data_IF_114747240821
#
_entry.id   IF_114747240821
#
_cell.length_a   1.000
_cell.length_b   1.000
_cell.length_c   1.000
_cell.angle_alpha   90.00
_cell.angle_beta   90.00
_cell.angle_gamma   90.00
#
_symmetry.space_group_name_H-M   'P 1'
#
loop_
_entity.id
_entity.type
_entity.pdbx_description
1 polymer ?
#
# COMPACT_ATOMS: atom_id res chain seq x y z
N UNK A 1 -26.04 26.96 8.20
CA UNK A 1 -25.98 27.43 7.06
C UNK A 1 -24.44 27.59 6.66
N UNK A 2 -23.82 26.70 5.75
CA UNK A 2 -22.12 26.99 5.92
C UNK A 2 -21.55 26.01 5.11
N UNK A 3 -22.06 25.76 3.95
CA UNK A 3 -21.16 25.07 2.74
C UNK A 3 -20.97 25.66 1.77
N UNK A 4 -19.95 25.29 0.94
CA UNK A 4 -19.34 25.83 -0.21
C UNK A 4 -19.15 26.87 -0.68
N UNK A 5 -17.52 26.78 0.06
CA UNK A 5 -16.35 27.62 -0.93
C UNK A 5 -14.72 27.68 -0.86
N UNK A 6 -14.51 25.63 -1.13
CA UNK A 6 -13.31 25.82 -1.36
C UNK A 6 -13.02 24.04 -2.35
N UNK A 7 -13.62 24.72 -3.28
CA UNK A 7 -13.03 23.52 -4.59
C UNK A 7 -13.01 23.87 -5.86
N UNK A 8 -11.59 24.78 -5.89
CA UNK A 8 -11.20 25.12 -7.21
C UNK A 8 -9.84 25.73 -7.04
N UNK A 9 -8.80 25.29 -7.60
CA UNK A 9 -7.49 25.56 -7.86
C UNK A 9 -6.43 24.58 -7.38
N UNK A 10 -6.30 23.52 -7.98
CA UNK A 10 -5.37 22.48 -7.61
C UNK A 10 -5.19 21.49 -9.33
N UNK A 11 -6.24 21.92 -10.44
CA UNK A 11 -5.62 21.82 -11.66
C UNK A 11 -4.69 22.46 -12.62
N UNK A 12 -4.26 23.62 -12.53
CA UNK A 12 -3.30 24.30 -12.97
C UNK A 12 -1.71 24.17 -13.11
N UNK A 13 -1.91 23.79 -12.01
CA UNK A 13 0.26 23.28 -11.19
C UNK A 13 0.78 22.18 -12.12
N UNK A 14 -0.68 20.99 -12.08
CA UNK A 14 -0.30 19.44 -12.77
C UNK A 14 -0.02 19.81 -14.48
N UNK A 15 -0.73 20.78 -14.89
CA UNK A 15 -0.91 21.20 -16.71
C UNK A 15 0.59 21.87 -17.26
N UNK A 16 1.45 22.60 -16.16
CA UNK A 16 2.98 23.32 -16.72
C UNK A 16 4.01 22.47 -16.50
N UNK A 17 3.70 21.24 -15.32
CA UNK A 17 5.04 20.13 -15.60
C UNK A 17 4.78 19.51 -16.68
N UNK A 18 3.40 18.72 -17.07
CA UNK A 18 3.40 18.08 -18.33
C UNK A 18 3.91 18.66 -19.86
N UNK A 19 3.45 20.02 -19.79
CA UNK A 19 4.10 20.83 -20.97
C UNK A 19 6.13 20.74 -21.02
N UNK A 20 6.89 20.68 -19.84
CA UNK A 20 7.78 20.83 -20.17
C UNK A 20 8.85 19.56 -20.26
N UNK A 21 8.25 18.67 -20.30
CA UNK A 21 8.52 16.70 -20.43
C UNK A 21 8.30 16.70 -22.19
N UNK A 22 7.20 17.27 -22.45
CA UNK A 22 7.01 17.26 -23.63
C UNK A 22 7.37 18.20 -25.08
N UNK A 23 8.30 19.18 -24.27
CA UNK A 23 8.96 20.04 -25.13
C UNK A 23 10.68 19.71 -25.23
N UNK A 24 11.00 18.60 -24.36
CA UNK A 24 12.31 18.00 -24.77
C UNK A 24 12.10 16.56 -25.45
N UNK A 25 11.23 16.30 -25.85
CA UNK A 25 10.62 14.57 -26.71
C UNK A 25 10.97 15.07 -28.06
N UNK A 26 11.06 16.01 -28.95
CA UNK A 26 11.02 16.45 -30.01
C UNK A 26 12.32 16.19 -31.15
N UNK A 27 13.37 15.60 -30.22
CA UNK A 27 14.38 15.44 -31.10
C UNK A 27 14.98 14.02 -31.14
N UNK A 28 14.12 12.61 -31.60
CA UNK A 28 14.36 12.01 -32.00
C UNK A 28 13.10 11.08 -31.93
N UNK A 29 12.74 10.80 -33.62
CA UNK A 29 12.53 9.70 -34.48
C UNK A 29 10.90 9.14 -34.33
N UNK A 30 9.54 9.70 -34.85
CA UNK A 30 8.69 9.59 -34.67
C UNK A 30 7.68 8.57 -34.04
N UNK A 31 8.30 7.07 -33.94
CA UNK A 31 8.42 6.01 -33.17
C UNK A 31 8.13 6.12 -31.39
N UNK A 32 8.34 7.00 -30.90
CA UNK A 32 8.25 7.24 -29.67
C UNK A 32 7.64 8.09 -29.07
N UNK A 33 7.01 9.51 -29.88
CA UNK A 33 5.76 9.64 -29.37
C UNK A 33 4.48 9.51 -29.38
N UNK A 34 4.05 8.28 -30.61
CA UNK A 34 3.06 7.35 -30.92
C UNK A 34 2.95 6.54 -29.67
N UNK A 35 3.95 5.51 -28.98
CA UNK A 35 4.19 4.96 -27.52
C UNK A 35 4.00 5.66 -26.52
N UNK A 36 4.31 6.94 -26.61
CA UNK A 36 3.59 8.33 -25.16
C UNK A 36 2.29 8.42 -25.22
N UNK A 37 1.80 8.64 -26.44
CA UNK A 37 0.32 9.08 -26.64
C UNK A 37 -0.50 7.22 -26.27
N UNK A 38 -0.12 6.15 -26.74
CA UNK A 38 -0.93 4.91 -26.49
C UNK A 38 -0.98 4.44 -25.04
N UNK A 39 0.64 5.02 -24.63
CA UNK A 39 0.49 4.47 -22.71
C UNK A 39 -0.43 5.64 -21.97
N UNK A 40 -0.31 7.19 -22.51
CA UNK A 40 -1.19 7.44 -21.96
C UNK A 40 -2.88 7.89 -22.15
N UNK A 41 -3.32 7.27 -23.16
CA UNK A 41 -4.56 6.79 -23.38
C UNK A 41 -5.25 5.28 -22.86
N UNK A 42 -3.44 4.28 -22.40
CA UNK A 42 -4.28 3.70 -21.69
C UNK A 42 -4.11 3.87 -19.96
N UNK A 43 -3.50 4.54 -19.61
CA UNK A 43 -3.48 5.40 -18.42
C UNK A 43 -5.23 5.79 -17.98
N UNK A 44 -4.92 6.96 -19.36
CA UNK A 44 -6.71 7.82 -19.21
C UNK A 44 -7.98 6.56 -18.97
N UNK A 45 -7.83 5.53 -20.13
CA UNK A 45 -8.80 4.72 -20.02
C UNK A 45 -9.04 3.96 -18.98
N UNK A 46 -8.04 3.29 -18.17
CA UNK A 46 -7.93 3.01 -16.79
C UNK A 46 -8.25 3.34 -15.66
N UNK A 47 -7.94 5.00 -15.79
CA UNK A 47 -8.55 6.13 -14.72
C UNK A 47 -10.23 6.29 -14.93
N UNK A 48 -10.64 5.88 -16.17
CA UNK A 48 -11.93 6.20 -16.82
C UNK A 48 -13.18 4.69 -16.10
N UNK A 49 -11.68 3.82 -16.21
CA UNK A 49 -12.58 2.14 -16.15
C UNK A 49 -13.15 2.02 -14.57
N UNK A 50 -11.72 2.69 -13.68
CA UNK A 50 -11.36 2.61 -12.41
C UNK A 50 -12.91 3.74 -11.79
N UNK A 51 -12.96 4.96 -12.17
CA UNK A 51 -13.77 6.11 -11.88
C UNK A 51 -15.23 5.51 -11.81
N UNK A 52 -15.33 4.57 -12.86
CA UNK A 52 -16.56 3.97 -13.16
C UNK A 52 -17.10 2.60 -12.32
N UNK A 53 -16.19 2.04 -11.48
CA UNK A 53 -16.50 1.48 -10.98
C UNK A 53 -17.44 1.66 -9.31
N UNK A 54 -18.76 0.83 -9.38
CA UNK A 54 -19.62 1.15 -8.28
C UNK A 54 -19.20 0.29 -6.88
N UNK A 55 -18.07 1.33 -6.01
CA UNK A 55 -17.42 -0.01 -5.01
C UNK A 55 -17.99 -0.48 -4.21
N UNK A 56 -17.56 -1.30 -3.73
CA UNK A 56 -18.27 -2.79 -2.64
C UNK A 56 -17.93 -1.48 -1.29
N UNK A 57 -18.63 -2.33 -0.30
CA UNK A 57 -18.94 -1.79 1.08
C UNK A 57 -18.10 -2.48 1.55
N UNK A 58 -17.25 -2.13 2.65
CA UNK A 58 -16.33 -2.62 2.98
C UNK A 58 -17.51 -3.13 4.55
N UNK A 59 -17.84 -3.78 4.65
CA UNK A 59 -18.88 -3.64 6.77
C UNK A 59 -17.61 -3.88 7.37
N UNK A 60 -17.30 -3.25 8.38
CA UNK A 60 -16.36 -3.21 9.30
C UNK A 60 -17.24 -4.27 10.17
N UNK A 61 -16.45 -5.97 10.11
CA UNK A 61 -16.89 -6.80 11.45
C UNK A 61 -16.91 -5.63 12.77
N UNK A 62 -17.49 -6.15 13.54
CA UNK A 62 -17.81 -5.29 14.80
C UNK A 62 -16.35 -5.59 15.34
N UNK A 63 -15.78 -3.99 15.62
CA UNK A 63 -14.48 -3.43 15.65
C UNK A 63 -14.31 -4.47 16.99
N UNK A 64 -12.97 -5.21 16.62
CA UNK A 64 -12.23 -6.09 18.19
C UNK A 64 -12.01 -4.60 19.14
N UNK A 65 -12.98 -4.83 19.94
CA UNK A 65 -13.11 -3.49 20.91
C UNK A 65 -11.79 -3.35 21.93
N UNK A 66 -11.24 -2.46 20.72
CA UNK A 66 -9.87 -2.03 21.23
C UNK A 66 -9.25 -0.47 20.44
N UNK A 67 -9.93 0.16 20.88
CA UNK A 67 -9.51 1.86 20.35
C UNK A 67 -8.28 2.10 21.14
N UNK A 68 -7.10 2.79 21.28
CA UNK A 68 -5.81 2.26 21.43
C UNK A 68 -5.48 2.22 22.91
N UNK A 69 -5.37 0.88 23.25
CA UNK A 69 -3.93 0.98 24.22
C UNK A 69 -2.98 1.34 23.77
N UNK A 70 -2.46 2.44 23.87
CA UNK A 70 -1.11 3.11 24.22
C UNK A 70 -0.27 2.22 23.21
N UNK A 71 -0.39 2.44 21.76
CA UNK A 71 0.89 1.96 20.72
C UNK A 71 1.88 3.01 21.50
N UNK A 72 2.82 2.38 21.95
CA UNK A 72 4.50 2.76 22.41
C UNK A 72 4.44 3.61 21.54
N UNK A 73 4.72 5.02 21.96
CA UNK A 73 5.40 6.47 20.82
C UNK A 73 6.32 5.92 19.92
N UNK A 74 5.93 5.92 18.58
CA UNK A 74 6.98 6.25 17.78
C UNK A 74 8.13 6.66 18.10
N UNK A 75 9.42 6.61 18.29
CA UNK A 75 10.60 7.42 18.68
C UNK A 75 11.64 7.01 17.64
N UNK A 76 12.35 8.38 16.48
CA UNK A 76 13.62 8.45 15.92
C UNK A 76 14.61 7.77 17.17
N UNK A 77 15.86 7.52 16.68
CA UNK A 77 17.32 7.19 17.37
C UNK A 77 17.41 8.19 18.39
N UNK A 78 17.02 9.53 17.37
CA UNK A 78 17.29 10.74 18.65
C UNK A 78 16.24 11.25 19.16
N UNK A 79 15.39 10.28 19.83
CA UNK A 79 13.99 10.50 20.69
C UNK A 79 12.81 11.68 20.27
N UNK A 80 13.05 12.29 18.97
CA UNK A 80 12.14 12.53 18.09
C UNK A 80 11.00 12.04 18.28
N UNK A 81 9.22 12.15 18.60
CA UNK A 81 8.32 11.74 18.59
C UNK A 81 7.65 11.90 16.79
N UNK A 82 7.55 10.90 16.53
CA UNK A 82 6.86 11.25 15.07
C UNK A 82 5.33 11.02 15.14
N UNK A 83 4.62 10.65 15.72
CA UNK A 83 3.08 10.54 15.98
C UNK A 83 2.42 12.04 16.44
N UNK A 84 3.53 13.28 15.99
CA UNK A 84 2.70 14.72 15.88
C UNK A 84 2.80 15.01 14.56
N UNK A 85 2.47 14.48 13.43
CA UNK A 85 2.49 14.81 12.24
C UNK A 85 3.25 15.51 11.19
N UNK A 86 4.59 14.92 12.06
CA UNK A 86 5.55 15.91 11.53
C UNK A 86 6.81 15.46 10.04
N UNK A 87 6.71 16.46 9.20
CA UNK A 87 7.25 16.44 7.82
C UNK A 87 8.74 16.21 8.04
N UNK A 88 8.86 14.80 7.84
CA UNK A 88 10.65 14.78 7.42
C UNK A 88 11.43 14.81 5.96
N UNK A 89 10.83 16.40 5.97
CA UNK A 89 11.39 16.80 4.39
C UNK A 89 12.89 16.34 4.01
N UNK A 90 13.92 16.17 5.34
CA UNK A 90 15.45 15.64 5.07
C UNK A 90 15.50 14.53 4.61
N UNK A 91 14.82 13.73 5.06
CA UNK A 91 14.58 12.23 5.49
C UNK A 91 13.95 11.71 4.21
N UNK A 92 14.70 10.61 3.98
CA UNK A 92 14.29 9.15 2.74
C UNK A 92 13.56 8.23 3.86
N UNK A 93 12.72 7.31 3.01
CA UNK A 93 12.21 6.06 3.54
C UNK A 93 12.99 5.15 4.21
N UNK A 94 14.09 4.82 3.42
CA UNK A 94 15.09 4.08 3.76
C UNK A 94 15.74 4.79 5.75
N UNK A 95 16.29 6.27 5.49
CA UNK A 95 16.42 6.85 6.46
C UNK A 95 15.53 6.53 7.78
N UNK A 96 14.41 6.71 7.40
CA UNK A 96 13.19 6.71 8.86
C UNK A 96 12.72 5.53 9.23
N UNK A 97 13.48 4.51 8.31
CA UNK A 97 13.42 2.66 8.58
C UNK A 97 14.66 2.83 9.11
N UNK A 98 15.86 3.12 8.90
CA UNK A 98 16.57 3.15 9.66
C UNK A 98 16.81 3.67 10.94
N UNK A 99 16.04 4.91 11.31
CA UNK A 99 15.84 5.57 12.59
C UNK A 99 15.31 4.89 13.21
N UNK A 100 13.94 4.42 13.37
CA UNK A 100 12.88 3.92 13.74
C UNK A 100 12.86 2.83 14.16
N UNK A 101 13.54 2.64 15.46
CA UNK A 101 13.72 1.38 16.00
C UNK A 101 12.86 0.36 15.84
N UNK A 102 11.22 0.55 16.20
CA UNK A 102 10.04 -0.50 15.65
C UNK A 102 9.69 -1.00 14.62
N UNK A 103 10.31 -0.24 13.66
CA UNK A 103 10.56 -0.79 12.54
C UNK A 103 11.40 -1.72 11.48
N UNK A 104 12.56 -2.05 12.41
CA UNK A 104 13.61 -2.78 12.59
C UNK A 104 13.53 -4.44 11.80
N UNK A 105 12.20 -4.79 12.24
CA UNK A 105 12.39 -6.30 11.39
C UNK A 105 11.52 -6.41 9.55
N UNK A 106 10.88 -5.46 9.57
CA UNK A 106 10.95 -4.63 8.04
C UNK A 106 11.55 -4.24 7.20
N UNK A 107 12.66 -3.16 8.12
CA UNK A 107 13.85 -2.71 7.38
C UNK A 107 14.85 -4.28 7.01
N UNK A 108 14.55 -5.27 7.72
CA UNK A 108 15.49 -6.54 7.40
C UNK A 108 15.32 -6.98 6.38
N UNK A 109 13.51 -6.98 5.92
CA UNK A 109 12.99 -7.10 4.83
C UNK A 109 13.37 -6.64 3.14
N UNK A 110 13.22 -5.65 3.92
CA UNK A 110 13.79 -4.53 2.59
C UNK A 110 15.02 -4.72 2.44
N UNK A 111 16.26 -4.98 3.16
CA UNK A 111 17.69 -5.34 3.03
C UNK A 111 17.59 -6.18 2.58
N UNK A 112 16.85 -7.65 2.99
CA UNK A 112 17.24 -9.00 2.03
C UNK A 112 16.73 -8.78 0.64
N UNK A 113 16.06 -7.67 0.27
CA UNK A 113 15.45 -7.45 -1.09
C UNK A 113 15.83 -6.92 -1.94
N UNK A 114 16.98 -7.76 -3.07
CA UNK A 114 17.70 -6.78 -3.87
C UNK A 114 16.60 -5.85 -4.44
N UNK A 115 17.50 -4.36 -4.62
CA UNK A 115 17.20 -2.93 -5.33
C UNK A 115 15.76 -2.04 -4.34
N UNK A 116 15.03 -2.91 -2.93
CA UNK A 116 14.75 -1.75 -2.66
C UNK A 116 14.86 -1.11 -1.52
N UNK A 117 16.38 -1.33 -0.81
CA UNK A 117 17.11 -0.32 -0.06
C UNK A 117 17.36 0.51 -0.84
N UNK A 118 17.81 0.82 -1.91
CA UNK A 118 18.35 1.45 -3.16
C UNK A 118 17.52 2.34 -3.15
N UNK A 119 16.44 1.62 -3.67
CA UNK A 119 14.81 2.44 -4.06
C UNK A 119 14.70 3.51 -3.18
N UNK A 120 14.08 3.57 -1.86
CA UNK A 120 13.81 4.10 -1.11
C UNK A 120 14.78 4.77 -0.36
N UNK A 121 16.10 4.78 -0.61
CA UNK A 121 17.32 6.03 -0.38
C UNK A 121 17.39 6.69 -1.65
N UNK A 122 16.71 6.94 -2.50
CA UNK A 122 16.60 7.68 -3.46
C UNK A 122 15.44 8.40 -3.89
N UNK A 123 15.49 9.96 -4.03
CA UNK A 123 14.73 10.62 -4.49
C UNK A 123 13.74 10.85 -5.78
N UNK A 124 14.08 10.09 -6.48
CA UNK A 124 13.65 9.85 -8.20
C UNK A 124 12.11 9.75 -8.13
N UNK A 125 11.99 8.47 -7.45
CA UNK A 125 10.61 8.03 -7.14
C UNK A 125 9.82 8.37 -5.69
N UNK A 126 8.74 8.13 -5.59
CA UNK A 126 7.61 8.56 -4.45
C UNK A 126 7.31 7.48 -4.14
N UNK A 127 6.92 6.90 -2.90
CA UNK A 127 6.34 5.71 -2.33
C UNK A 127 5.59 5.75 -1.04
N UNK A 128 4.81 5.41 -1.09
CA UNK A 128 3.76 4.93 0.16
C UNK A 128 3.96 3.85 0.78
N UNK A 129 4.53 3.30 1.83
CA UNK A 129 5.14 2.20 2.21
C UNK A 129 4.25 1.75 3.74
N UNK A 130 3.51 0.56 3.68
CA UNK A 130 2.94 0.25 4.41
C UNK A 130 3.69 -0.66 5.19
N UNK A 131 4.18 -0.74 6.52
CA UNK A 131 4.92 -1.21 7.36
C UNK A 131 4.70 -1.69 8.36
N UNK A 132 4.72 -2.86 8.76
CA UNK A 132 4.32 -3.60 9.87
C UNK A 132 4.97 -3.04 11.04
N UNK A 133 4.61 -3.09 12.36
CA UNK A 133 5.42 -2.62 13.59
C UNK A 133 6.08 -3.85 13.66
N UNK A 134 7.40 -3.83 14.24
CA UNK A 134 8.14 -4.99 15.18
C UNK A 134 7.32 -6.43 15.94
N UNK A 135 6.37 -5.57 16.33
CA UNK A 135 5.11 -6.44 16.77
C UNK A 135 4.14 -6.90 16.27
N UNK A 136 4.01 -6.77 15.59
CA UNK A 136 3.36 -6.95 13.93
C UNK A 136 3.54 -8.40 13.71
N UNK A 137 5.13 -9.03 13.20
CA UNK A 137 5.56 -9.73 13.22
C UNK A 137 5.75 -11.11 13.87
N UNK A 138 5.25 -10.62 15.31
CA UNK A 138 5.12 -11.52 16.69
C UNK A 138 4.01 -12.06 16.52
N UNK A 139 2.55 -11.63 15.76
CA UNK A 139 1.81 -11.81 15.73
C UNK A 139 0.95 -12.93 14.90
N UNK A 140 2.06 -13.32 13.96
CA UNK A 140 2.04 -14.19 12.31
C UNK A 140 2.67 -15.00 12.50
N UNK A 141 3.00 -16.51 12.35
CA UNK A 141 3.45 -17.44 12.81
C UNK A 141 3.58 -17.69 11.17
N UNK A 142 5.35 -18.01 10.80
CA UNK A 142 5.72 -18.81 9.71
C UNK A 142 5.86 -17.63 8.49
N UNK A 143 6.11 -16.34 8.74
CA UNK A 143 6.46 -15.39 7.96
C UNK A 143 8.18 -15.93 7.53
N UNK A 144 8.80 -16.01 8.58
CA UNK A 144 10.22 -16.38 8.20
C UNK A 144 10.69 -17.73 8.01
N UNK A 145 9.84 -18.63 8.12
CA UNK A 145 10.40 -19.76 7.32
C UNK A 145 9.72 -20.14 6.05
N UNK A 146 9.45 -18.72 5.24
CA UNK A 146 9.09 -18.42 3.77
C UNK A 146 9.94 -18.50 2.81
N UNK A 147 10.78 -17.31 3.79
CA UNK A 147 11.61 -16.76 3.39
C UNK A 147 13.41 -17.32 2.84
N UNK A 148 13.09 -18.45 3.87
CA UNK A 148 14.34 -19.35 3.91
C UNK A 148 14.78 -20.43 3.22
N UNK A 149 13.85 -20.26 2.03
CA UNK A 149 13.53 -21.25 0.76
C UNK A 149 14.35 -20.95 -0.55
N UNK A 150 14.71 -22.25 -1.19
CA UNK A 150 14.83 -21.20 -2.94
C UNK A 150 14.05 -20.42 -3.29
N UNK A 151 13.10 -20.82 -3.22
CA UNK A 151 11.45 -19.58 -3.51
C UNK A 151 11.55 -18.54 -2.75
N UNK A 152 12.34 -18.59 -1.34
CA UNK A 152 12.55 -17.45 -0.78
C UNK A 152 12.55 -16.03 -1.11
N UNK A 153 13.63 -15.92 -1.93
CA UNK A 153 13.60 -14.35 -2.53
C UNK A 153 12.62 -13.86 -3.37
N UNK A 154 11.75 -14.83 -4.15
CA UNK A 154 10.95 -14.43 -4.86
C UNK A 154 9.27 -14.01 -4.07
N UNK A 155 9.35 -15.02 -3.03
CA UNK A 155 8.27 -14.41 -1.51
C UNK A 155 9.26 -13.32 -1.30
N UNK A 156 10.32 -13.13 -0.96
CA UNK A 156 10.37 -11.78 -0.02
C UNK A 156 9.89 -10.30 -1.07
N UNK A 157 10.46 -10.44 -2.56
CA UNK A 157 9.81 -9.65 -3.54
C UNK A 157 8.54 -9.29 -3.69
N UNK A 158 7.58 -10.83 -3.28
CA UNK A 158 6.38 -10.40 -3.56
C UNK A 158 5.60 -9.63 -2.45
N UNK A 159 6.10 -9.83 -1.26
CA UNK A 159 6.06 -9.15 -0.15
C UNK A 159 6.06 -8.00 0.17
N UNK A 160 7.28 -7.45 -0.14
CA UNK A 160 7.86 -5.99 -0.49
C UNK A 160 6.89 -5.50 -1.24
N UNK A 161 6.81 -6.05 -2.34
CA UNK A 161 5.93 -5.14 -3.50
C UNK A 161 4.77 -5.13 -2.85
N UNK A 162 4.21 -5.64 -2.40
CA UNK A 162 2.51 -5.76 -2.15
C UNK A 162 2.54 -4.71 -0.87
N UNK A 163 3.35 -4.52 -0.05
CA UNK A 163 3.68 -3.24 1.14
C UNK A 163 3.41 -2.04 0.42
N UNK A 164 3.92 -1.65 -0.54
CA UNK A 164 4.92 -0.52 -1.77
C UNK A 164 3.36 -0.10 -2.66
N UNK A 165 2.96 1.33 -2.51
CA UNK A 165 2.23 1.85 -3.38
C UNK A 165 3.01 3.19 -4.17
N UNK A 166 3.06 2.55 -5.05
CA UNK A 166 3.48 3.81 -6.08
C UNK A 166 2.85 5.29 -5.91
N UNK A 167 3.52 6.58 -5.38
CA UNK A 167 3.04 7.78 -5.11
C UNK A 167 2.75 7.36 -3.88
N UNK A 168 3.10 8.81 -3.11
CA UNK A 168 2.38 8.79 -1.75
C UNK A 168 0.98 9.38 -2.13
N UNK A 169 -0.34 8.87 -1.18
CA UNK A 169 -1.41 9.69 -1.31
C UNK A 169 -1.93 10.21 -0.06
N UNK A 170 -2.45 11.45 0.05
CA UNK A 170 -3.04 12.15 1.50
C UNK A 170 -3.83 11.17 1.70
N UNK A 171 -4.03 10.53 2.58
CA UNK A 171 -4.86 9.76 3.31
C UNK A 171 -6.36 10.63 4.37
N UNK A 172 -5.67 11.31 4.16
CA UNK A 172 -7.04 13.08 4.36
C UNK A 172 -8.14 12.65 3.44
N UNK A 173 -7.42 12.39 1.89
CA UNK A 173 -8.26 12.56 0.87
C UNK A 173 -8.97 11.26 0.49
N UNK A 174 -9.00 10.55 0.85
CA UNK A 174 -9.50 9.03 0.99
C UNK A 174 -10.92 9.11 1.41
N UNK A 175 -12.01 9.16 0.80
CA UNK A 175 -13.35 8.82 0.95
C UNK A 175 -13.76 8.26 2.34
N UNK A 176 -14.56 8.80 3.18
CA UNK A 176 -14.57 8.36 4.47
C UNK A 176 -15.56 7.52 4.59
N UNK A 177 -15.52 6.43 5.08
CA UNK A 177 -16.25 5.21 5.22
C UNK A 177 -16.86 4.28 3.70
N UNK A 178 -15.89 5.06 2.97
CA UNK A 178 -15.56 3.86 1.23
C UNK A 178 -14.36 3.32 1.69
N UNK A 179 -14.34 2.01 1.30
CA UNK A 179 -13.28 1.64 0.78
C UNK A 179 -12.32 2.00 0.10
N UNK A 180 -11.54 2.22 -0.22
CA UNK A 180 -10.84 2.79 -1.53
C UNK A 180 -9.36 1.70 -1.83
N UNK A 181 -9.48 1.47 -3.22
CA UNK A 181 -8.15 0.76 -3.76
C UNK A 181 -7.14 1.53 -3.86
N UNK A 182 -6.03 1.11 -3.66
CA UNK A 182 -4.54 1.19 -4.16
C UNK A 182 -3.79 0.20 -4.67
N UNK A 183 -3.52 0.45 -5.65
CA UNK A 183 -2.48 -0.24 -6.64
C UNK A 183 -1.11 -0.36 -6.32
N UNK A 184 -1.07 -1.87 -5.72
CA UNK A 184 0.67 -1.83 -5.05
C UNK A 184 1.69 -2.40 -6.47
N UNK A 185 3.08 -1.95 -5.96
CA UNK A 185 3.81 -2.46 -6.96
C UNK A 185 3.62 -4.21 -7.31
N UNK A 186 3.32 -4.88 -6.39
CA UNK A 186 3.23 -6.49 -6.66
C UNK A 186 2.67 -6.52 -7.64
N UNK A 187 2.58 -7.65 -8.72
CA UNK A 187 1.73 -8.54 -9.82
C UNK A 187 1.93 -9.64 -9.01
N UNK A 188 0.30 -9.78 -9.23
CA UNK A 188 -0.63 -10.91 -8.97
C UNK A 188 -1.03 -11.70 -10.37
N UNK A 189 -1.38 -12.88 -10.59
CA UNK A 189 -2.04 -13.26 -11.18
C UNK A 189 -3.00 -12.94 -12.60
N UNK A 190 -3.92 -11.71 -12.21
CA UNK A 190 -5.12 -11.11 -12.71
C UNK A 190 -4.68 -9.45 -12.31
N UNK A 191 -2.87 -9.34 -12.46
CA UNK A 191 -2.91 -8.39 -12.55
C UNK A 191 -2.24 -7.49 -11.43
N UNK A 192 -2.13 -5.88 -11.36
CA UNK A 192 -0.92 -5.51 -10.43
C UNK A 192 -2.51 -5.90 -9.03
N UNK A 193 -1.88 -6.01 -8.00
CA UNK A 193 -2.22 -6.45 -6.76
C UNK A 193 -2.48 -4.93 -6.44
N UNK A 194 -4.11 -4.74 -5.50
CA UNK A 194 -4.79 -3.67 -5.06
C UNK A 194 -4.48 -3.96 -3.64
N UNK A 195 -4.45 -2.65 -2.34
CA UNK A 195 -4.99 -2.73 -1.07
C UNK A 195 -5.97 -2.55 -0.77
N UNK A 196 -6.50 -2.44 -0.08
CA UNK A 196 -8.27 -1.44 0.74
C UNK A 196 -7.88 -0.83 1.38
N UNK A 197 -7.60 0.24 0.88
CA UNK A 197 -8.10 1.21 2.47
C UNK A 197 -9.56 1.81 2.70
N UNK A 198 -9.68 1.98 4.55
CA UNK A 198 -10.95 2.36 4.71
C UNK A 198 -10.74 3.50 5.83
N UNK A 199 -10.76 4.51 5.69
CA UNK A 199 -10.97 5.43 6.76
C UNK A 199 -12.47 6.04 7.07
N UNK A 200 -12.42 5.10 8.49
CA UNK A 200 -13.25 5.44 9.38
C UNK A 200 -13.79 6.87 10.31
N UNK A 201 -14.62 6.37 11.40
CA UNK A 201 -14.64 8.17 11.66
C UNK A 201 -13.58 8.21 12.97
N UNK A 202 -12.65 6.98 13.31
CA UNK A 202 -12.12 6.85 14.81
C UNK A 202 -10.85 6.09 14.29
N UNK A 203 -10.93 5.56 13.21
CA UNK A 203 -9.67 4.50 12.90
C UNK A 203 -9.76 4.35 11.37
N UNK A 204 -8.31 4.08 11.07
CA UNK A 204 -8.19 3.64 9.63
C UNK A 204 -7.20 2.19 9.16
N UNK A 205 -7.70 2.22 8.27
CA UNK A 205 -7.20 0.29 7.80
C UNK A 205 -6.93 0.06 6.86
N UNK A 206 -5.84 -0.66 6.58
CA UNK A 206 -5.29 -1.65 5.24
C UNK A 206 -5.78 -2.94 4.94
N UNK A 207 -6.42 -3.29 4.32
CA UNK A 207 -7.08 -4.62 4.51
C UNK A 207 -7.40 -4.58 5.49
N UNK A 208 -6.99 -5.82 6.44
CA UNK A 208 -7.44 -5.77 7.71
C UNK A 208 -6.31 -5.47 8.99
N UNK A 209 -4.90 -4.72 8.59
CA UNK A 209 -4.69 -4.41 8.94
C UNK A 209 -4.80 -2.20 9.40
N UNK A 210 -4.87 -2.60 10.76
CA UNK A 210 -5.14 -1.33 11.77
C UNK A 210 -3.93 -0.37 11.45
N UNK A 211 -4.15 0.98 11.00
CA UNK A 211 -3.19 2.20 10.79
C UNK A 211 -2.73 2.51 12.41
N UNK A 212 -1.52 2.31 12.87
CA UNK A 212 -1.47 2.28 14.55
C UNK A 212 -0.83 4.19 14.71
N UNK A 213 -0.05 4.59 13.69
CA UNK A 213 0.83 5.44 14.01
C UNK A 213 0.01 6.40 12.83
N UNK A 214 0.08 8.15 13.52
CA UNK A 214 0.01 9.10 11.94
C UNK A 214 0.67 8.63 11.28
N UNK A 215 0.64 9.53 9.42
CA UNK A 215 0.78 8.88 8.32
C UNK A 215 2.44 9.79 8.92
N UNK A 216 3.69 8.91 8.26
CA UNK A 216 5.06 9.68 8.72
C UNK A 216 5.00 10.33 7.20
N UNK A 217 5.28 11.54 6.69
CA UNK A 217 5.95 12.05 5.69
C UNK A 217 7.30 12.57 5.48
N UNK A 218 7.99 11.79 4.49
CA UNK A 218 9.67 11.94 3.95
C UNK A 218 9.63 12.75 2.78
N UNK A 219 10.86 13.01 2.26
CA UNK A 219 11.20 13.82 1.17
C UNK A 219 10.70 12.91 0.11
N UNK A 220 10.97 11.84 -0.32
CA UNK A 220 10.79 10.58 -1.38
C UNK A 220 9.38 9.60 -0.79
N UNK A 221 8.22 10.20 -0.36
CA UNK A 221 6.94 10.07 0.25
C UNK A 221 6.24 9.71 1.71
N UNK A 222 6.12 8.46 1.79
CA UNK A 222 5.31 8.56 3.16
C UNK A 222 5.32 7.10 3.68
N UNK A 223 5.55 6.98 4.79
CA UNK A 223 5.35 5.54 5.50
C UNK A 223 4.24 5.51 6.67
N UNK A 224 2.96 4.79 6.63
CA UNK A 224 2.14 4.40 7.57
C UNK A 224 2.34 3.11 8.20
N UNK A 225 2.31 2.79 9.27
CA UNK A 225 2.82 2.04 10.35
C UNK A 225 1.38 1.43 10.91
N UNK A 226 1.56 -0.18 10.73
CA UNK A 226 0.42 -1.25 10.62
C UNK A 226 0.36 -1.73 11.93
N UNK A 227 -0.63 -2.70 12.38
CA UNK A 227 -0.26 -3.70 13.41
C UNK A 227 0.12 -5.11 12.91
N UNK A 228 -0.26 -5.18 11.89
CA UNK A 228 -0.23 -6.41 11.19
C UNK A 228 0.75 -6.55 9.71
N UNK A 229 1.28 -8.03 9.41
CA UNK A 229 2.11 -8.04 8.57
C UNK A 229 0.70 -8.27 7.25
N UNK A 230 0.80 -7.50 5.89
CA UNK A 230 0.03 -7.72 4.77
C UNK A 230 0.67 -9.21 4.36
N UNK A 231 -0.16 -10.08 4.13
CA UNK A 231 0.08 -11.35 3.40
C UNK A 231 -0.40 -11.48 1.69
N UNK A 232 0.43 -11.13 0.83
CA UNK A 232 -0.21 -11.00 -0.51
C UNK A 232 -0.62 -12.41 -1.10
N UNK A 233 -0.43 -13.32 -0.20
CA UNK A 233 -1.45 -14.56 -1.21
C UNK A 233 -2.36 -14.98 -0.87
N UNK A 234 -2.43 -13.95 1.07
CA UNK A 234 -3.79 -14.52 1.13
C UNK A 234 -4.72 -13.45 0.59
N UNK A 235 -3.97 -12.06 0.33
CA UNK A 235 -5.20 -11.02 0.60
C UNK A 235 -5.26 -10.90 -0.76
N UNK A 236 -3.96 -10.72 -1.68
CA UNK A 236 -4.36 -10.29 -2.87
C UNK A 236 -5.99 -10.72 -4.03
N UNK A 237 -5.85 -11.96 -3.73
CA UNK A 237 -6.47 -12.89 -4.39
C UNK A 237 -7.78 -12.75 -4.06
N UNK A 238 -8.28 -12.40 -2.95
CA UNK A 238 -9.42 -11.59 -2.38
C UNK A 238 -9.66 -10.72 -2.57
N UNK A 239 -8.97 -9.37 -2.31
CA UNK A 239 -9.03 -7.97 -2.74
C UNK A 239 -9.27 -7.82 -4.22
N UNK A 240 -8.84 -8.65 -5.04
CA UNK A 240 -9.17 -8.58 -6.16
C UNK A 240 -10.44 -9.52 -6.51
N UNK A 241 -11.38 -10.40 -6.04
CA UNK A 241 -12.58 -10.64 -6.33
C UNK A 241 -13.26 -9.60 -5.57
N UNK A 242 -12.96 -9.12 -4.78
CA UNK A 242 -13.77 -7.89 -4.15
C UNK A 242 -14.15 -6.70 -5.24
N UNK A 243 -13.04 -6.58 -5.78
CA UNK A 243 -13.02 -5.43 -6.89
C UNK A 243 -13.72 -5.96 -7.88
N UNK A 244 -13.48 -7.29 -8.58
CA UNK A 244 -14.29 -7.77 -9.62
C UNK A 244 -15.49 -7.68 -9.08
N UNK A 245 -16.30 -8.88 -8.20
CA UNK A 245 -17.65 -9.04 -8.21
C UNK A 245 -18.59 -8.22 -7.19
N UNK A 246 -17.71 -6.88 -6.82
CA UNK A 246 -18.26 -5.61 -6.24
C UNK A 246 -19.04 -5.89 -4.87
N UNK A 247 -18.43 -7.18 -4.56
CA UNK A 247 -19.01 -7.97 -3.20
C UNK A 247 -18.36 -7.11 -1.91
N UNK A 248 -18.83 -7.19 -0.56
CA UNK A 248 -18.28 -6.80 0.67
C UNK A 248 -17.24 -8.06 1.24
N UNK A 249 -16.38 -7.56 1.66
CA UNK A 249 -15.45 -8.54 2.44
C UNK A 249 -15.14 -7.94 3.59
N UNK A 250 -15.41 -9.20 4.65
CA UNK A 250 -15.39 -9.22 6.40
C UNK A 250 -13.65 -9.00 6.42
N UNK A 251 -13.13 -8.37 7.43
CA UNK A 251 -12.06 -8.59 8.01
C UNK A 251 -11.39 -9.43 8.06
N UNK A 252 -12.74 -10.90 9.30
CA UNK A 252 -12.91 -12.18 8.93
C UNK A 252 -12.85 -12.84 7.82
N UNK A 253 -13.18 -12.64 7.18
CA UNK A 253 -13.04 -13.03 5.40
C UNK A 253 -11.57 -13.05 4.71
N UNK A 254 -11.25 -11.82 5.28
CA UNK A 254 -9.73 -11.90 4.52
C UNK A 254 -8.90 -12.79 5.75
N UNK A 255 -8.90 -13.03 7.13
CA UNK A 255 -7.78 -13.60 7.77
C UNK A 255 -7.97 -15.09 7.69
N UNK A 256 -9.15 -15.49 7.80
CA UNK A 256 -9.59 -17.13 7.68
C UNK A 256 -8.66 -17.80 7.20
N UNK A 257 -7.91 -18.33 7.54
CA UNK A 257 -7.04 -19.73 7.92
C UNK A 257 -7.63 -20.78 7.41
N UNK A 258 -9.25 -20.90 8.12
CA UNK A 258 -9.72 -22.09 7.64
C UNK A 258 -10.30 -22.23 6.38
N UNK A 259 -10.26 -21.50 5.44
CA UNK A 259 -10.03 -21.93 3.89
C UNK A 259 -9.20 -22.81 3.20
N UNK A 260 -7.93 -22.59 3.61
CA UNK A 260 -6.45 -23.21 3.05
C UNK A 260 -6.85 -24.82 3.46
N UNK A 261 -7.24 -25.20 4.75
CA UNK A 261 -7.83 -26.53 4.62
C UNK A 261 -8.38 -27.17 3.63
N UNK A 262 -9.83 -26.38 3.54
CA UNK A 262 -10.24 -27.30 2.46
C UNK A 262 -10.17 -27.30 0.87
N UNK A 263 -9.23 -26.39 0.86
CA UNK A 263 -8.61 -25.67 -0.91
C UNK A 263 -7.90 -26.48 -1.15
N UNK A 264 -6.63 -27.00 -0.21
CA UNK A 264 -5.92 -27.56 -0.28
C UNK A 264 -6.22 -29.29 -0.25
N UNK A 265 -6.79 -29.70 0.25
CA UNK A 265 -7.63 -31.10 0.38
C UNK A 265 -8.28 -31.56 -0.75
N UNK A 266 -9.43 -30.29 -1.52
CA UNK A 266 -10.18 -30.96 -2.62
C UNK A 266 -9.06 -30.92 -4.20
N UNK A 267 -7.93 -30.50 -3.55
CA UNK A 267 -7.30 -30.81 -5.11
C UNK A 267 -5.89 -31.96 -5.17
N UNK A 268 -6.61 -33.27 -3.68
CA UNK A 268 -5.82 -34.21 -3.61
C UNK A 268 -7.09 -35.09 -4.16
N UNK A 269 -7.98 -34.67 -4.11
CA UNK A 269 -8.96 -35.92 -4.32
C UNK A 269 -9.56 -36.60 -5.71
N UNK A 270 -8.98 -35.73 -6.47
CA UNK A 270 -10.06 -35.60 -7.80
C UNK A 270 -8.44 -36.17 -9.17
N UNK A 271 -7.61 -36.91 -8.28
CA UNK A 271 -6.68 -37.69 -8.89
C UNK A 271 -6.40 -38.86 -8.44
N UNK A 272 -7.58 -39.69 -8.15
CA UNK A 272 -7.11 -41.40 -8.03
C UNK A 272 -8.35 -42.11 -8.67
#
# INVERSE_FOLDING_TARGET
>A
MYHHHQQRWLPLLQWILLATIIGLALLGHGSRAEEAQQQQQQQQQQQKEFASVKMPKLLPDKSPTRMPGHFAPLHTTSGIDVNNGTVFSNHTVMDMLNDIKNLSSFRQLIQATPGYAKAFGTTNERFMVFVPSNHAFTLVDGWQSRTNTTDGQAYLRYTVAYHVVAHAIDLGAVPRQWPWPLPTLAVAKKGRASLMIYVGEKDAQVNCATIIAPMINVKNGAIVVVDQPLDPWLEAPKVADVLYNKETISCKALNDKAKRDMMASSSSSSAS
#
